data_IF_577966926138
#
_entry.id   IF_577966926138
#
_cell.length_a   1.000
_cell.length_b   1.000
_cell.length_c   1.000
_cell.angle_alpha   90.00
_cell.angle_beta   90.00
_cell.angle_gamma   90.00
#
_symmetry.space_group_name_H-M   'P 1'
#
loop_
_entity.id
_entity.type
_entity.pdbx_description
1 polymer ?
#
# COMPACT_ATOMS: atom_id res chain seq x y z
N UNK A 1 15.35 -5.14 -38.58
CA UNK A 1 16.75 -4.37 -38.86
C UNK A 1 17.26 -2.96 -38.42
N UNK A 2 17.53 -2.81 -37.61
CA UNK A 2 17.80 -1.11 -36.76
C UNK A 2 17.15 -1.30 -35.39
N UNK A 3 17.76 -0.99 -34.34
CA UNK A 3 18.73 -1.11 -33.59
C UNK A 3 18.68 -1.09 -32.27
N UNK A 4 19.27 -1.46 -31.05
CA UNK A 4 19.68 -1.87 -30.19
C UNK A 4 20.61 -0.82 -29.87
N UNK A 5 20.36 0.36 -28.54
CA UNK A 5 21.37 0.38 -27.88
C UNK A 5 21.77 0.30 -26.17
N UNK A 6 22.72 -0.68 -25.95
CA UNK A 6 22.91 -0.57 -24.42
C UNK A 6 23.96 -0.26 -24.25
N UNK A 7 25.03 0.70 -23.93
CA UNK A 7 26.36 0.88 -23.62
C UNK A 7 25.83 1.70 -22.34
N UNK A 8 26.50 1.77 -20.82
CA UNK A 8 27.28 1.36 -20.76
C UNK A 8 28.14 1.73 -19.49
N UNK A 9 28.17 1.37 -18.42
CA UNK A 9 28.84 1.22 -17.48
C UNK A 9 30.21 1.72 -17.37
N UNK A 10 30.00 3.02 -16.41
CA UNK A 10 32.03 3.97 -16.43
C UNK A 10 31.61 4.42 -15.21
N UNK A 11 30.87 4.38 -14.64
CA UNK A 11 31.02 5.28 -12.78
C UNK A 11 30.46 3.85 -11.81
N UNK A 12 30.65 2.72 -11.85
CA UNK A 12 30.92 1.55 -11.09
C UNK A 12 32.31 1.07 -10.50
N UNK A 13 33.53 1.16 -11.67
CA UNK A 13 35.06 0.91 -11.40
C UNK A 13 35.76 1.95 -11.20
N UNK A 14 35.40 2.81 -10.91
CA UNK A 14 36.26 4.15 -10.95
C UNK A 14 35.71 4.10 -8.79
N UNK A 15 34.78 3.64 -8.37
CA UNK A 15 34.28 4.04 -6.92
C UNK A 15 34.94 2.65 -5.83
N UNK A 16 34.95 1.61 -6.55
CA UNK A 16 35.75 0.06 -6.28
C UNK A 16 37.43 0.29 -5.83
N UNK A 17 37.97 0.79 -7.11
CA UNK A 17 39.91 0.91 -6.80
C UNK A 17 39.84 2.00 -5.75
N UNK A 18 39.09 3.13 -5.37
CA UNK A 18 39.86 3.74 -4.36
C UNK A 18 39.43 3.66 -2.74
N UNK A 19 38.71 2.55 -2.52
CA UNK A 19 38.33 1.60 -1.41
C UNK A 19 39.30 0.45 -0.91
N UNK A 20 40.11 0.36 -2.13
CA UNK A 20 41.30 -0.93 -1.78
C UNK A 20 42.46 -0.62 -1.46
N UNK A 21 42.68 0.80 -1.79
CA UNK A 21 44.11 1.40 -1.58
C UNK A 21 44.50 1.78 -0.08
N UNK A 22 43.31 2.19 0.42
CA UNK A 22 42.89 2.61 2.11
C UNK A 22 43.03 1.74 3.14
N UNK A 23 42.27 0.53 2.75
CA UNK A 23 42.70 -0.59 3.49
C UNK A 23 43.88 -1.59 3.58
N UNK A 24 45.29 -0.63 2.51
CA UNK A 24 46.44 -1.72 2.89
C UNK A 24 47.07 -0.70 3.37
N UNK A 25 46.90 0.68 3.66
CA UNK A 25 48.07 1.64 4.64
C UNK A 25 47.87 1.32 5.98
N UNK A 26 47.25 0.46 6.97
CA UNK A 26 46.76 0.49 7.75
C UNK A 26 47.83 -0.56 8.93
N UNK A 27 48.43 -1.06 8.07
CA UNK A 27 49.29 -2.46 8.44
C UNK A 27 50.59 -2.29 8.43
N UNK A 28 51.17 -1.89 8.88
CA UNK A 28 52.64 -2.15 8.99
C UNK A 28 53.75 -1.22 9.60
N UNK A 29 54.05 -2.38 10.89
CA UNK A 29 55.18 -2.41 12.22
C UNK A 29 55.19 -1.05 13.06
N UNK A 30 56.20 -1.47 14.10
CA UNK A 30 56.75 -3.49 14.56
C UNK A 30 56.81 -3.36 15.80
N UNK A 31 56.68 -4.59 16.61
CA UNK A 31 57.22 -5.07 17.78
C UNK A 31 58.78 -4.60 18.11
N UNK A 32 58.86 -4.24 19.52
CA UNK A 32 59.89 -4.59 20.06
C UNK A 32 59.86 -4.83 21.89
N UNK A 33 60.75 -5.54 22.45
CA UNK A 33 60.71 -6.93 22.75
C UNK A 33 61.35 -6.17 24.26
N UNK A 34 60.11 -7.38 25.22
CA UNK A 34 61.22 -7.80 26.83
C UNK A 34 61.22 -6.74 27.99
N UNK A 35 60.99 -7.13 28.69
CA UNK A 35 61.79 -7.31 30.39
C UNK A 35 60.48 -7.61 31.50
N UNK A 36 60.79 -8.60 32.31
CA UNK A 36 60.15 -8.79 33.43
C UNK A 36 59.92 -8.23 34.59
N UNK A 37 58.55 -8.61 35.30
CA UNK A 37 58.89 -8.38 37.30
C UNK A 37 58.86 -7.33 37.91
N UNK A 38 58.13 -7.44 39.11
CA UNK A 38 57.31 -7.93 39.69
C UNK A 38 55.68 -7.23 40.10
N UNK A 39 55.09 -8.11 40.68
CA UNK A 39 53.73 -7.85 40.95
C UNK A 39 53.92 -7.08 42.90
N UNK A 40 52.21 -5.42 42.63
CA UNK A 40 51.80 -5.64 43.94
C UNK A 40 50.40 -5.64 43.41
N UNK A 41 49.77 -6.20 45.04
CA UNK A 41 47.79 -5.80 44.16
C UNK A 41 47.45 -4.55 45.50
N UNK A 42 46.30 -4.05 44.83
CA UNK A 42 44.96 -3.80 45.04
C UNK A 42 44.77 -2.27 44.99
N UNK A 43 43.52 -1.53 45.25
CA UNK A 43 42.02 -1.75 45.08
C UNK A 43 40.82 -2.25 44.13
N UNK A 44 40.18 -3.18 44.44
CA UNK A 44 38.74 -2.78 43.70
C UNK A 44 38.07 -1.49 43.92
N UNK A 45 37.77 -0.21 43.09
CA UNK A 45 36.84 0.49 42.26
C UNK A 45 35.41 0.28 42.13
N UNK A 46 34.87 0.62 42.52
CA UNK A 46 33.16 -0.09 42.31
C UNK A 46 32.87 0.82 40.75
N UNK A 47 31.66 0.03 40.24
CA UNK A 47 31.19 0.32 38.69
C UNK A 47 30.36 1.43 38.84
N UNK A 48 30.28 2.29 38.11
CA UNK A 48 29.29 3.16 37.95
C UNK A 48 27.55 2.54 37.34
N UNK A 49 26.91 3.10 38.68
CA UNK A 49 24.99 2.81 38.12
C UNK A 49 25.04 3.90 37.03
N UNK A 50 24.62 2.75 35.91
CA UNK A 50 23.67 3.31 34.89
C UNK A 50 22.66 3.71 35.35
N UNK A 51 22.10 4.73 34.41
CA UNK A 51 20.93 5.56 34.61
C UNK A 51 19.65 5.27 33.88
N UNK A 52 18.62 5.13 35.35
CA UNK A 52 17.12 4.09 35.14
C UNK A 52 16.51 4.59 33.26
N UNK A 53 15.90 3.86 32.69
CA UNK A 53 14.89 3.76 31.53
C UNK A 53 13.88 5.00 31.63
N UNK A 54 14.18 5.60 31.01
CA UNK A 54 12.86 6.78 30.64
C UNK A 54 12.00 5.82 29.79
N UNK A 55 10.61 5.42 30.51
CA UNK A 55 9.65 5.19 30.07
C UNK A 55 8.73 5.99 29.56
N UNK A 56 8.70 6.07 27.83
CA UNK A 56 8.05 6.90 26.90
C UNK A 56 6.92 6.06 26.79
N UNK A 57 5.73 6.46 27.40
CA UNK A 57 4.20 5.90 26.85
C UNK A 57 4.17 6.03 25.85
N UNK A 58 3.86 4.59 25.02
CA UNK A 58 3.02 4.99 23.43
C UNK A 58 2.40 5.83 23.07
N UNK A 59 1.95 6.55 22.18
CA UNK A 59 0.17 6.91 21.86
C UNK A 59 -1.07 5.64 21.81
N UNK A 60 -1.70 6.08 22.22
CA UNK A 60 -3.02 4.87 21.93
C UNK A 60 -3.37 5.16 20.58
N UNK A 61 -2.95 4.67 19.44
CA UNK A 61 -3.06 4.86 17.90
C UNK A 61 -1.31 3.69 17.51
N UNK A 62 -0.43 4.27 18.34
CA UNK A 62 0.98 3.12 18.37
C UNK A 62 0.28 1.35 19.19
N UNK A 63 0.04 1.84 20.09
CA UNK A 63 -0.88 0.29 20.59
C UNK A 63 -1.93 -0.07 20.08
N UNK A 64 -2.65 0.36 19.13
CA UNK A 64 -3.44 -0.76 17.89
C UNK A 64 -2.26 -1.36 17.23
N UNK A 65 -1.20 -0.55 16.69
CA UNK A 65 -0.06 -0.85 15.47
C UNK A 65 -0.28 -2.69 15.14
N UNK A 66 0.44 -3.27 16.63
CA UNK A 66 0.89 -4.84 16.65
C UNK A 66 0.02 -5.45 16.96
N UNK A 67 -1.51 -5.52 16.30
CA UNK A 67 -2.20 -6.66 16.36
C UNK A 67 -3.17 -7.19 15.51
N UNK A 68 -3.01 -6.18 14.11
CA UNK A 68 -3.55 -6.66 12.99
C UNK A 68 -3.03 -5.82 12.30
N UNK A 69 -1.92 -7.24 11.36
CA UNK A 69 -1.62 -7.01 10.05
C UNK A 69 0.14 -7.67 9.99
N UNK A 70 1.04 -8.47 9.50
CA UNK A 70 2.16 -8.99 9.92
C UNK A 70 2.60 -8.38 8.91
N UNK A 71 3.92 -7.60 9.96
CA UNK A 71 5.11 -6.42 9.55
C UNK A 71 5.54 -6.47 7.83
N UNK A 72 5.20 -7.85 7.34
CA UNK A 72 5.90 -8.11 6.00
C UNK A 72 4.97 -7.73 4.50
N UNK A 73 4.68 -6.28 4.75
CA UNK A 73 3.99 -6.21 3.27
C UNK A 73 4.79 -5.75 2.61
N UNK A 74 5.49 -6.74 1.61
CA UNK A 74 6.64 -6.46 0.67
C UNK A 74 5.82 -5.55 -0.42
N UNK A 75 7.12 -4.52 -0.53
CA UNK A 75 7.17 -3.24 -1.28
C UNK A 75 6.99 -3.86 -2.93
N UNK A 76 7.14 -4.95 -3.01
CA UNK A 76 7.22 -5.08 -4.64
C UNK A 76 6.21 -5.42 -5.30
N UNK A 77 5.24 -5.74 -4.55
CA UNK A 77 3.48 -5.61 -5.45
C UNK A 77 2.86 -4.37 -6.44
N UNK A 78 3.26 -3.33 -6.05
CA UNK A 78 3.05 -2.38 -6.73
C UNK A 78 3.62 -2.42 -8.11
N UNK A 79 4.75 -2.94 -8.78
CA UNK A 79 5.64 -2.75 -9.81
C UNK A 79 4.86 -3.12 -10.73
N UNK A 80 4.10 -4.52 -10.76
CA UNK A 80 3.41 -5.59 -11.72
C UNK A 80 2.50 -5.87 -12.35
N UNK A 81 1.42 -4.88 -11.65
CA UNK A 81 0.40 -4.76 -12.30
C UNK A 81 0.44 -3.78 -13.71
N UNK A 82 1.50 -3.41 -13.90
CA UNK A 82 1.98 -2.97 -15.11
C UNK A 82 2.33 -3.52 -16.16
N UNK A 83 2.02 -4.77 -16.32
CA UNK A 83 2.20 -5.71 -17.38
C UNK A 83 1.08 -5.54 -18.12
N UNK A 84 -0.01 -5.18 -17.39
CA UNK A 84 -1.38 -5.53 -18.09
C UNK A 84 -2.29 -4.42 -18.75
N UNK A 85 -1.99 -3.55 -19.30
CA UNK A 85 -2.32 -2.76 -20.78
C UNK A 85 -1.86 -2.20 -21.32
N UNK A 86 -1.76 -2.98 -22.42
CA UNK A 86 -1.51 -2.12 -23.67
C UNK A 86 -2.26 -2.89 -25.07
N UNK A 87 -3.46 -2.83 -24.45
CA UNK A 87 -4.50 -2.63 -25.39
C UNK A 87 -5.48 -1.25 -25.26
N UNK A 88 -5.05 -0.23 -26.27
CA UNK A 88 -5.32 1.09 -26.72
C UNK A 88 -7.11 1.04 -26.43
N UNK A 89 -8.33 0.58 -25.53
CA UNK A 89 -9.12 0.96 -25.90
C UNK A 89 -9.22 2.75 -25.28
N UNK A 90 -9.77 3.44 -26.28
CA UNK A 90 -10.16 4.53 -25.55
C UNK A 90 -11.35 4.92 -24.60
N UNK A 91 -10.74 5.48 -23.37
CA UNK A 91 -11.47 6.11 -22.36
C UNK A 91 -12.82 6.12 -22.84
N UNK A 92 -14.03 5.50 -22.17
CA UNK A 92 -15.57 5.78 -22.31
C UNK A 92 -15.71 6.96 -21.58
N UNK A 93 -15.95 8.06 -21.69
CA UNK A 93 -16.42 9.45 -20.98
C UNK A 93 -16.85 9.65 -19.73
N UNK A 94 -17.04 10.08 -19.10
CA UNK A 94 -17.84 10.63 -18.31
C UNK A 94 -18.99 9.93 -17.67
N UNK A 95 -18.98 9.16 -16.48
CA UNK A 95 -19.25 10.03 -14.97
C UNK A 95 -19.07 8.96 -13.93
N UNK A 96 -18.04 8.67 -13.66
CA UNK A 96 -17.84 7.67 -12.65
C UNK A 96 -17.86 8.49 -10.75
N UNK A 97 -18.01 9.99 -10.67
CA UNK A 97 -18.64 10.69 -9.72
C UNK A 97 -19.82 10.52 -9.33
N UNK A 98 -20.55 10.56 -10.37
CA UNK A 98 -22.51 10.74 -10.67
C UNK A 98 -23.10 9.50 -9.88
N UNK A 99 -22.15 8.40 -9.78
CA UNK A 99 -22.43 7.06 -9.35
C UNK A 99 -21.96 7.18 -7.87
N UNK A 100 -20.99 7.74 -7.23
CA UNK A 100 -20.48 7.30 -6.11
C UNK A 100 -20.95 8.82 -4.90
N UNK A 101 -21.34 9.86 -5.77
CA UNK A 101 -22.23 11.13 -5.13
C UNK A 101 -23.31 10.55 -4.38
N UNK A 102 -23.01 10.73 -2.81
CA UNK A 102 -24.15 10.17 -2.07
C UNK A 102 -23.38 9.45 -1.34
N UNK A 103 -22.71 8.10 -1.99
CA UNK A 103 -22.04 7.06 -0.87
C UNK A 103 -21.06 7.13 0.31
N UNK A 104 -20.79 6.45 0.94
CA UNK A 104 -20.40 7.12 2.13
C UNK A 104 -18.44 7.62 1.71
N UNK A 105 -18.41 8.36 2.57
CA UNK A 105 -16.73 8.31 2.10
C UNK A 105 -15.57 7.47 2.47
N UNK A 106 -15.92 6.11 3.50
CA UNK A 106 -14.75 5.01 3.23
C UNK A 106 -15.36 4.04 1.82
N UNK A 107 -16.60 4.33 1.13
CA UNK A 107 -16.19 3.58 0.25
C UNK A 107 -15.72 4.54 -1.30
N UNK A 108 -16.20 5.39 -1.60
CA UNK A 108 -15.32 6.65 -2.41
C UNK A 108 -13.46 6.55 -1.94
N UNK A 109 -13.11 6.39 -0.98
CA UNK A 109 -12.22 6.40 -0.56
C UNK A 109 -11.17 4.77 -0.61
N UNK A 110 -11.87 4.14 -0.33
CA UNK A 110 -11.34 2.99 -1.15
C UNK A 110 -11.29 2.43 -3.29
N UNK A 111 -12.24 3.40 -3.41
CA UNK A 111 -12.84 3.81 -5.20
C UNK A 111 -11.13 4.35 -5.35
N UNK A 112 -10.85 5.42 -4.90
CA UNK A 112 -9.81 5.83 -5.75
C UNK A 112 -8.25 4.77 -5.30
N UNK A 113 -8.01 4.56 -3.94
CA UNK A 113 -7.42 3.73 -3.84
C UNK A 113 -7.04 2.59 -4.63
N UNK A 114 -8.27 1.69 -4.48
CA UNK A 114 -8.14 0.78 -5.82
C UNK A 114 -8.16 1.07 -7.25
N UNK A 115 -8.45 2.00 -7.92
CA UNK A 115 -8.10 3.21 -9.46
C UNK A 115 -6.84 3.28 -9.38
N UNK A 116 -5.88 3.65 -8.48
CA UNK A 116 -4.53 3.45 -8.25
C UNK A 116 -4.08 2.23 -8.26
N UNK A 117 -4.06 1.04 -7.87
CA UNK A 117 -3.80 -0.50 -7.55
C UNK A 117 -4.09 -0.93 -9.13
N UNK A 118 -5.48 -1.27 -9.68
CA UNK A 118 -6.03 -1.44 -10.80
C UNK A 118 -6.07 -1.13 -12.07
N UNK A 119 -6.17 0.40 -11.89
CA UNK A 119 -5.87 1.44 -13.57
C UNK A 119 -7.35 0.89 -13.76
N UNK A 120 -8.49 1.04 -13.13
CA UNK A 120 -10.56 0.87 -13.48
C UNK A 120 -11.03 1.76 -12.40
N UNK A 121 -12.07 2.16 -13.21
CA UNK A 121 -12.75 3.19 -12.30
C UNK A 121 -13.81 2.15 -11.37
N UNK A 122 -14.53 3.06 -11.22
CA UNK A 122 -15.65 1.98 -9.75
C UNK A 122 -16.85 1.60 -11.47
N UNK A 123 -17.39 0.59 -11.70
CA UNK A 123 -17.02 -0.78 -10.16
C UNK A 123 -16.36 -1.26 -10.54
N UNK A 124 -15.33 -1.19 -11.66
CA UNK A 124 -14.69 -2.47 -12.34
C UNK A 124 -13.06 -2.40 -11.25
N UNK A 125 -12.71 -1.44 -10.72
CA UNK A 125 -11.58 -1.99 -9.49
C UNK A 125 -12.06 -3.19 -8.54
N UNK A 126 -12.79 -3.22 -8.28
CA UNK A 126 -13.91 -4.28 -7.33
C UNK A 126 -13.76 -5.55 -8.04
N UNK A 127 -14.07 -5.19 -9.17
CA UNK A 127 -13.99 -6.75 -9.56
C UNK A 127 -12.46 -7.03 -10.43
N UNK A 128 -11.46 -6.51 -10.02
CA UNK A 128 -9.75 -6.88 -10.56
C UNK A 128 -9.55 -8.13 -10.21
N UNK A 129 -8.77 -8.80 -10.95
CA UNK A 129 -8.61 -10.31 -10.64
C UNK A 129 -7.07 -10.52 -11.80
N UNK A 130 -6.06 -10.47 -10.74
CA UNK A 130 -4.41 -10.72 -10.83
C UNK A 130 -3.95 -12.43 -10.76
N UNK A 131 -3.66 -13.09 -12.09
CA UNK A 131 -3.09 -14.39 -11.65
C UNK A 131 -1.60 -14.44 -10.74
N UNK A 132 -0.74 -15.34 -10.86
CA UNK A 132 0.39 -16.06 -10.14
C UNK A 132 1.87 -15.20 -10.47
N UNK A 133 1.67 -13.53 -10.10
CA UNK A 133 3.24 -13.45 -10.66
C UNK A 133 3.84 -12.96 -9.63
N UNK A 134 3.60 -13.31 -8.66
CA UNK A 134 4.31 -12.80 -7.35
C UNK A 134 4.23 -14.25 -6.04
N UNK A 135 3.32 -15.13 -6.55
CA UNK A 135 3.53 -16.52 -5.94
C UNK A 135 2.44 -16.52 -4.90
N UNK A 136 1.88 -15.18 -5.39
CA UNK A 136 0.29 -15.27 -4.32
C UNK A 136 -0.94 -16.39 -4.50
N UNK A 137 -0.85 -16.71 -6.05
CA UNK A 137 -2.12 -17.76 -6.78
C UNK A 137 -3.29 -16.88 -7.14
N UNK A 138 -3.35 -15.84 -6.60
CA UNK A 138 -4.76 -15.28 -6.85
C UNK A 138 -4.88 -14.19 -6.30
N UNK A 139 -4.69 -13.03 -7.19
CA UNK A 139 -5.13 -11.49 -6.50
C UNK A 139 -6.46 -11.08 -6.60
N UNK A 140 -7.23 -10.25 -5.80
CA UNK A 140 -8.60 -10.06 -6.39
C UNK A 140 -8.85 -8.64 -5.71
N UNK A 141 -10.16 -8.05 -6.38
CA UNK A 141 -10.76 -6.62 -5.59
C UNK A 141 -9.77 -5.37 -5.87
N UNK A 142 -10.53 -4.53 -4.99
CA UNK A 142 -9.76 -3.46 -4.86
C UNK A 142 -8.28 -3.05 -4.05
N UNK A 143 -8.18 -3.70 -3.13
CA UNK A 143 -6.98 -3.84 -2.64
C UNK A 143 -6.31 -5.05 -2.40
N UNK A 144 -6.46 -5.91 -3.97
CA UNK A 144 -5.92 -6.81 -4.36
C UNK A 144 -5.39 -8.09 -3.45
N UNK A 145 -6.64 -8.35 -2.58
CA UNK A 145 -6.58 -9.48 -1.44
C UNK A 145 -6.14 -10.72 -2.26
N UNK A 146 -5.65 -11.45 -1.31
CA UNK A 146 -4.96 -12.87 -2.30
C UNK A 146 -4.96 -14.49 -1.56
N UNK A 147 -4.51 -15.51 -2.05
CA UNK A 147 -5.19 -16.52 -1.30
C UNK A 147 -3.48 -16.53 -0.50
N UNK A 148 -2.03 -16.43 -1.14
CA UNK A 148 -0.97 -16.87 -0.42
C UNK A 148 -1.13 -16.00 0.75
N UNK A 149 -1.47 -15.38 0.84
CA UNK A 149 -1.93 -14.12 2.37
C UNK A 149 -2.52 -14.65 3.14
N UNK A 150 -3.86 -15.52 2.97
CA UNK A 150 -4.64 -16.33 3.66
C UNK A 150 -6.10 -14.63 3.83
N UNK A 151 -5.69 -13.07 3.03
CA UNK A 151 -6.57 -12.52 2.77
C UNK A 151 -7.33 -12.35 2.27
N UNK A 152 -7.84 -13.31 1.07
CA UNK A 152 -8.61 -13.13 -0.10
C UNK A 152 -9.92 -14.39 0.36
N UNK A 153 -9.34 -15.22 1.41
CA UNK A 153 -10.40 -16.38 1.86
C UNK A 153 -11.92 -15.55 2.86
N UNK A 154 -10.97 -14.83 3.82
CA UNK A 154 -12.32 -13.99 4.27
C UNK A 154 -13.32 -13.42 4.16
N UNK A 155 -13.05 -13.01 2.95
CA UNK A 155 -14.13 -11.97 1.90
C UNK A 155 -15.24 -13.32 1.28
N UNK A 156 -14.23 -14.27 0.53
CA UNK A 156 -15.43 -15.02 -0.01
C UNK A 156 -16.01 -16.04 1.00
N UNK A 157 -15.35 -15.94 2.77
CA UNK A 157 -16.57 -16.79 3.34
C UNK A 157 -17.48 -16.26 3.23
N UNK A 158 -17.20 -14.81 3.70
CA UNK A 158 -18.32 -14.37 4.01
C UNK A 158 -19.46 -13.64 3.21
N UNK A 159 -19.21 -13.77 1.84
CA UNK A 159 -20.09 -14.16 0.61
C UNK A 159 -20.72 -14.95 0.42
N UNK A 160 -20.03 -16.00 0.66
CA UNK A 160 -21.05 -17.43 0.70
C UNK A 160 -22.12 -17.49 1.64
N UNK A 161 -21.37 -17.35 3.37
CA UNK A 161 -22.37 -17.35 4.37
C UNK A 161 -23.53 -16.58 4.17
N UNK A 162 -23.35 -15.20 3.69
CA UNK A 162 -24.07 -13.94 3.96
C UNK A 162 -24.84 -14.15 2.26
N UNK A 163 -24.72 -14.29 1.70
CA UNK A 163 -25.01 -13.56 0.15
C UNK A 163 -24.96 -15.06 -0.92
N UNK A 164 -25.24 -16.16 0.07
CA UNK A 164 -24.78 -17.49 -1.15
C UNK A 164 -25.76 -17.66 -2.41
N UNK A 165 -26.86 -17.04 -2.45
CA UNK A 165 -28.26 -16.91 -3.69
C UNK A 165 -27.20 -16.19 -4.80
N UNK A 166 -26.93 -14.93 -4.63
CA UNK A 166 -25.84 -13.97 -5.25
C UNK A 166 -25.04 -15.12 -5.86
N UNK A 167 -24.03 -15.62 -4.73
CA UNK A 167 -23.29 -16.49 -5.34
C UNK A 167 -23.25 -17.38 -6.16
N UNK A 168 -23.81 -17.92 -5.77
CA UNK A 168 -24.72 -19.15 -6.87
C UNK A 168 -25.03 -18.72 -8.00
N UNK A 169 -25.62 -17.64 -8.27
CA UNK A 169 -25.93 -17.25 -9.67
C UNK A 169 -25.07 -16.27 -10.38
N UNK A 170 -23.89 -16.17 -9.74
CA UNK A 170 -23.21 -15.21 -10.25
C UNK A 170 -21.85 -16.56 -10.79
N UNK A 171 -21.36 -17.31 -10.27
CA UNK A 171 -20.57 -18.50 -10.00
C UNK A 171 -21.38 -19.95 -10.96
N UNK A 172 -22.34 -19.86 -11.23
CA UNK A 172 -23.18 -20.81 -12.00
C UNK A 172 -22.68 -22.20 -11.91
N UNK A 173 -21.97 -22.94 -13.10
CA UNK A 173 -21.38 -23.88 -12.83
C UNK A 173 -20.45 -24.19 -12.33
N UNK A 174 -19.33 -22.85 -11.70
CA UNK A 174 -18.56 -22.77 -11.25
C UNK A 174 -18.51 -22.81 -9.68
N UNK A 175 -20.00 -22.97 -9.16
CA UNK A 175 -19.56 -22.58 -7.29
C UNK A 175 -19.54 -23.73 -6.70
N UNK A 176 -19.73 -24.83 -7.20
CA UNK A 176 -19.62 -26.12 -6.48
C UNK A 176 -18.11 -26.40 -6.71
N UNK A 177 -17.29 -26.35 -7.40
CA UNK A 177 -16.00 -26.32 -7.55
C UNK A 177 -14.94 -25.21 -6.60
N UNK A 178 -15.70 -23.95 -6.60
CA UNK A 178 -14.97 -22.72 -5.77
C UNK A 178 -14.89 -23.06 -4.37
N UNK A 179 -16.56 -23.35 -4.00
CA UNK A 179 -16.95 -24.02 -2.56
C UNK A 179 -15.91 -24.64 -1.96
N UNK A 180 -15.67 -25.83 -2.78
CA UNK A 180 -14.84 -27.08 -2.63
C UNK A 180 -13.56 -26.23 -2.09
N UNK A 181 -13.00 -25.81 -2.98
CA UNK A 181 -11.65 -24.91 -3.23
C UNK A 181 -11.63 -24.27 -1.84
N UNK A 182 -12.36 -23.06 -1.48
CA UNK A 182 -12.29 -22.35 -0.19
C UNK A 182 -12.50 -23.48 1.54
N UNK A 183 -13.14 -24.47 1.27
CA UNK A 183 -13.00 -25.43 2.09
C UNK A 183 -11.75 -26.16 2.50
N UNK A 184 -10.94 -26.37 1.56
CA UNK A 184 -10.09 -27.31 1.01
C UNK A 184 -8.39 -26.06 2.00
N UNK A 185 -7.59 -27.01 2.35
CA UNK A 185 -6.66 -26.35 3.01
C UNK A 185 -5.83 -25.20 1.94
N UNK A 186 -5.51 -24.17 2.33
CA UNK A 186 -4.88 -23.07 2.28
C UNK A 186 -3.61 -23.64 0.76
N UNK A 187 -2.54 -24.87 1.21
CA UNK A 187 -1.79 -25.29 -0.27
C UNK A 187 -2.26 -25.67 -1.36
N UNK A 188 -3.93 -26.44 -1.23
CA UNK A 188 -4.74 -27.06 -1.88
C UNK A 188 -5.54 -25.97 -2.76
N UNK A 189 -5.84 -24.84 -1.83
CA UNK A 189 -6.37 -23.83 -2.51
C UNK A 189 -5.36 -22.95 -3.42
N UNK A 190 -3.92 -22.95 -3.22
CA UNK A 190 -2.93 -22.32 -3.97
C UNK A 190 -2.81 -23.18 -5.17
N UNK A 191 -3.34 -24.58 -5.27
CA UNK A 191 -2.96 -25.39 -6.30
C UNK A 191 -3.88 -25.22 -7.23
N UNK A 192 -5.27 -25.30 -6.73
CA UNK A 192 -6.22 -25.00 -7.54
C UNK A 192 -5.86 -23.90 -7.86
N UNK A 193 -5.53 -22.63 -7.71
CA UNK A 193 -5.75 -21.02 -8.17
C UNK A 193 -4.50 -21.32 -9.42
N UNK A 194 -3.50 -22.11 -9.45
CA UNK A 194 -2.46 -22.25 -10.28
C UNK A 194 -3.40 -23.34 -11.74
N UNK A 195 -4.40 -24.43 -11.00
CA UNK A 195 -5.02 -25.04 -12.39
C UNK A 195 -5.59 -23.93 -12.92
N UNK A 196 -6.58 -23.38 -12.67
CA UNK A 196 -7.20 -21.93 -13.30
C UNK A 196 -6.56 -20.66 -14.18
N UNK A 197 -5.36 -21.23 -14.05
CA UNK A 197 -4.14 -20.26 -15.44
C UNK A 197 -3.53 -21.07 -15.79
N UNK A 198 -3.17 -20.19 -16.90
CA UNK A 198 -1.64 -20.78 -17.68
C UNK A 198 -0.46 -19.68 -17.83
N UNK A 199 0.53 -20.15 -17.62
CA UNK A 199 1.50 -19.23 -18.10
C UNK A 199 1.65 -18.78 -19.56
N UNK A 200 1.20 -17.69 -19.84
CA UNK A 200 1.65 -17.42 -21.08
C UNK A 200 2.62 -16.62 -21.74
N UNK A 201 4.08 -17.74 -22.33
CA UNK A 201 5.05 -17.41 -23.03
C UNK A 201 5.20 -15.62 -23.57
N UNK A 202 6.29 -14.83 -22.92
CA UNK A 202 5.85 -13.49 -23.65
C UNK A 202 7.52 -13.03 -23.02
N UNK A 203 7.80 -11.69 -23.92
CA UNK A 203 8.70 -11.37 -23.16
C UNK A 203 9.46 -10.93 -21.62
N UNK A 204 8.03 -10.48 -21.17
CA UNK A 204 7.61 -10.87 -18.94
C UNK A 204 7.30 -12.01 -18.37
N UNK A 205 6.33 -12.93 -19.20
CA UNK A 205 5.55 -14.16 -19.00
C UNK A 205 4.52 -13.73 -18.35
N UNK A 206 3.16 -13.95 -18.90
CA UNK A 206 2.10 -14.02 -18.20
C UNK A 206 1.16 -14.87 -18.12
N UNK A 207 1.11 -14.44 -16.51
CA UNK A 207 -0.83 -15.67 -15.51
C UNK A 207 -1.62 -15.12 -16.00
N UNK A 208 -2.44 -15.91 -16.86
CA UNK A 208 -3.40 -16.11 -17.66
C UNK A 208 -4.41 -16.69 -17.05
N UNK A 209 -5.42 -15.89 -16.44
CA UNK A 209 -6.49 -16.70 -15.66
C UNK A 209 -7.54 -17.78 -16.74
N UNK A 210 -8.03 -18.67 -16.79
CA UNK A 210 -9.46 -19.19 -17.34
C UNK A 210 -10.18 -18.12 -17.93
N UNK A 211 -10.79 -17.92 -18.71
CA UNK A 211 -11.84 -16.53 -19.46
C UNK A 211 -13.14 -16.79 -18.15
N UNK A 212 -13.41 -18.36 -18.48
CA UNK A 212 -14.85 -18.11 -17.35
C UNK A 212 -14.50 -18.11 -15.92
N UNK A 213 -13.29 -18.46 -15.74
CA UNK A 213 -13.09 -18.06 -13.74
C UNK A 213 -13.14 -16.29 -13.81
N UNK A 214 -12.18 -16.02 -14.85
CA UNK A 214 -11.83 -14.84 -15.21
C UNK A 214 -12.97 -13.61 -14.72
N UNK A 215 -14.25 -13.95 -15.75
CA UNK A 215 -15.22 -13.62 -15.96
C UNK A 215 -16.36 -13.74 -14.75
N UNK A 216 -16.59 -14.79 -13.87
CA UNK A 216 -17.30 -15.11 -13.04
C UNK A 216 -16.79 -14.40 -12.14
N UNK A 217 -15.20 -14.00 -11.48
CA UNK A 217 -14.69 -13.48 -10.50
C UNK A 217 -14.85 -12.35 -10.29
N UNK A 218 -14.57 -11.51 -11.67
CA UNK A 218 -14.95 -10.14 -12.17
C UNK A 218 -16.44 -9.62 -12.09
N UNK A 219 -17.36 -10.19 -12.21
CA UNK A 219 -18.76 -10.56 -12.32
C UNK A 219 -18.87 -10.29 -10.18
N UNK A 220 -17.95 -11.24 -9.37
CA UNK A 220 -18.55 -11.31 -7.89
C UNK A 220 -17.75 -10.18 -7.64
N UNK A 221 -16.78 -9.89 -8.08
CA UNK A 221 -15.90 -8.86 -7.28
C UNK A 221 -16.90 -7.07 -7.80
N UNK A 222 -17.68 -7.09 -8.88
CA UNK A 222 -18.61 -5.86 -9.22
C UNK A 222 -19.74 -6.17 -8.60
N UNK A 223 -20.50 -6.94 -7.80
CA UNK A 223 -21.42 -7.25 -7.86
C UNK A 223 -22.00 -6.14 -6.19
N UNK A 224 -22.77 -6.18 -6.11
CA UNK A 224 -23.27 -4.90 -4.63
C UNK A 224 -22.95 -5.68 -3.63
N UNK A 225 -23.30 -6.68 -3.27
CA UNK A 225 -22.57 -7.17 -1.65
C UNK A 225 -21.14 -7.26 -1.40
N UNK A 226 -20.47 -8.15 -3.14
CA UNK A 226 -19.25 -8.16 -2.65
C UNK A 226 -18.84 -6.25 -2.66
N UNK A 227 -18.80 -5.85 -3.23
CA UNK A 227 -18.62 -4.48 -3.01
C UNK A 227 -18.05 -3.87 -1.41
N UNK A 228 -19.50 -4.11 -0.88
CA UNK A 228 -19.51 -3.70 0.79
C UNK A 228 -18.87 -4.80 1.49
N UNK A 229 -19.09 -6.04 1.24
CA UNK A 229 -17.94 -6.76 1.96
C UNK A 229 -16.23 -6.10 1.69
N UNK A 230 -15.66 -5.75 0.73
CA UNK A 230 -14.79 -5.64 0.39
C UNK A 230 -14.71 -4.12 1.01
N UNK A 231 -15.36 -3.06 1.30
CA UNK A 231 -15.46 -1.72 1.84
C UNK A 231 -15.32 -2.18 3.54
N UNK A 232 -16.34 -3.25 3.90
CA UNK A 232 -16.46 -3.90 5.25
C UNK A 232 -14.96 -3.98 5.71
N UNK A 233 -14.39 -4.74 4.70
CA UNK A 233 -12.80 -5.18 5.07
C UNK A 233 -11.79 -4.46 5.08
N UNK A 234 -11.79 -2.95 4.56
CA UNK A 234 -11.14 -1.77 4.46
C UNK A 234 -11.84 -0.85 6.00
N UNK A 235 -12.62 -0.97 6.53
CA UNK A 235 -12.78 -0.36 7.46
C UNK A 235 -12.13 -0.17 8.40
N UNK A 236 -10.89 -1.41 8.98
CA UNK A 236 -10.10 -1.32 9.68
C UNK A 236 -8.72 -0.05 9.62
N UNK A 237 -8.81 -0.06 7.79
CA UNK A 237 -7.42 0.72 7.73
C UNK A 237 -8.20 2.17 7.58
N UNK A 238 -9.49 2.05 7.24
CA UNK A 238 -10.47 3.85 7.46
C UNK A 238 -10.05 4.27 8.43
N UNK A 239 -10.72 3.47 9.61
CA UNK A 239 -10.31 4.32 11.03
C UNK A 239 -9.11 4.48 11.62
N UNK A 240 -7.86 4.32 11.20
CA UNK A 240 -6.51 4.02 10.88
C UNK A 240 -6.65 5.68 10.53
N UNK A 241 -6.60 5.84 9.13
CA UNK A 241 -6.75 7.09 8.46
C UNK A 241 -7.35 7.68 8.82
N UNK A 242 -8.50 7.64 9.55
CA UNK A 242 -8.66 9.32 10.54
C UNK A 242 -8.36 9.32 11.94
N UNK A 243 -7.87 8.45 12.38
CA UNK A 243 -6.57 8.34 13.20
C UNK A 243 -5.74 9.51 12.58
N UNK A 244 -4.86 9.22 11.53
CA UNK A 244 -3.96 10.21 11.25
C UNK A 244 -4.72 11.31 10.70
N UNK A 245 -5.50 11.14 10.46
CA UNK A 245 -6.32 12.83 9.84
C UNK A 245 -6.20 13.76 11.59
N UNK A 246 -6.46 13.55 12.09
CA UNK A 246 -6.32 14.07 14.12
C UNK A 246 -4.97 13.97 14.27
N UNK A 247 -3.86 13.36 14.05
CA UNK A 247 -2.45 13.37 14.50
C UNK A 247 -1.81 14.53 13.74
N UNK A 248 -2.34 14.93 12.36
CA UNK A 248 -1.63 15.57 11.72
C UNK A 248 -2.55 16.78 11.06
N UNK A 249 -3.75 17.04 12.16
CA UNK A 249 -4.75 18.38 11.75
C UNK A 249 -5.24 18.18 10.47
N UNK A 250 -5.47 17.15 10.27
CA UNK A 250 -6.15 17.33 8.59
C UNK A 250 -7.55 16.71 8.70
N UNK A 251 -8.73 17.59 8.05
CA UNK A 251 -10.04 18.29 8.72
C UNK A 251 -11.18 18.00 7.28
N UNK A 252 -10.38 17.24 6.02
CA UNK A 252 -10.95 17.50 4.79
C UNK A 252 -11.17 16.12 4.37
N UNK A 253 -12.03 15.73 3.85
CA UNK A 253 -12.17 14.16 3.10
C UNK A 253 -10.97 13.46 2.08
N UNK A 254 -10.05 14.86 1.45
CA UNK A 254 -8.92 14.49 0.46
C UNK A 254 -7.74 14.34 1.45
N UNK A 255 -7.85 14.39 2.71
CA UNK A 255 -7.04 14.30 4.01
C UNK A 255 -7.22 12.86 4.60
N UNK A 256 -8.54 12.32 3.92
CA UNK A 256 -8.33 11.11 4.90
C UNK A 256 -8.12 10.30 3.51
N UNK A 257 -8.12 10.50 2.45
CA UNK A 257 -8.01 9.63 1.08
C UNK A 257 -6.72 9.76 0.32
N UNK A 258 -5.70 10.81 1.62
CA UNK A 258 -4.36 10.44 1.61
C UNK A 258 -3.96 9.61 2.43
N UNK A 259 -4.17 9.57 3.63
CA UNK A 259 -4.14 8.85 4.94
C UNK A 259 -4.27 7.35 4.83
N UNK A 260 -5.35 7.05 4.40
CA UNK A 260 -5.83 6.01 3.67
C UNK A 260 -5.06 4.94 2.36
N UNK A 261 -4.59 5.80 1.64
CA UNK A 261 -3.64 5.45 0.63
C UNK A 261 -2.07 5.42 1.01
N UNK A 262 -1.60 5.90 2.19
CA UNK A 262 -0.56 6.02 3.06
C UNK A 262 -0.39 4.70 3.57
N UNK A 263 -1.66 4.21 4.47
CA UNK A 263 -2.04 3.15 4.91
C UNK A 263 -2.06 2.11 4.87
N UNK A 264 -2.25 1.88 3.18
CA UNK A 264 -2.31 0.83 2.53
C UNK A 264 -1.61 0.65 2.15
N UNK A 265 -0.74 1.17 1.21
CA UNK A 265 0.58 1.54 0.48
C UNK A 265 1.57 1.31 1.20
N UNK A 266 2.13 1.86 2.44
CA UNK A 266 3.19 2.42 3.53
C UNK A 266 3.24 1.85 4.47
N UNK A 267 1.57 1.72 4.89
CA UNK A 267 1.54 0.81 6.41
C UNK A 267 1.25 2.01 7.48
N UNK A 268 2.05 3.37 7.49
CA UNK A 268 1.64 4.23 8.04
C UNK A 268 2.25 5.53 7.97
N UNK A 269 2.15 6.75 8.24
CA UNK A 269 2.63 8.27 7.51
C UNK A 269 4.40 8.69 8.49
N UNK A 270 4.25 7.95 9.71
CA UNK A 270 5.52 7.70 10.53
C UNK A 270 6.37 6.47 10.37
N UNK A 271 7.38 7.00 9.24
CA UNK A 271 8.57 6.12 9.23
C UNK A 271 9.92 7.13 9.45
N UNK A 272 10.93 6.26 10.15
CA UNK A 272 12.26 6.45 9.93
C UNK A 272 12.53 8.69 10.35
N UNK A 273 11.61 8.66 10.95
CA UNK A 273 11.09 10.25 11.59
C UNK A 273 10.77 10.91 10.79
N UNK A 274 9.78 10.86 9.91
CA UNK A 274 9.62 11.59 9.01
C UNK A 274 7.96 12.55 9.56
N UNK A 275 7.38 11.76 11.08
CA UNK A 275 6.43 12.48 11.61
C UNK A 275 7.06 14.12 11.97
N UNK A 276 7.90 13.62 12.74
CA UNK A 276 8.47 14.99 13.56
C UNK A 276 8.83 16.03 12.33
N UNK A 277 9.57 15.71 11.06
CA UNK A 277 10.08 16.50 10.29
C UNK A 277 8.51 17.13 9.52
N UNK A 278 7.29 16.22 9.25
CA UNK A 278 6.42 16.51 8.86
C UNK A 278 5.39 17.72 10.23
N UNK A 279 5.70 17.66 11.05
CA UNK A 279 5.26 18.49 12.25
C UNK A 279 6.01 19.41 12.00
N UNK A 280 7.57 19.49 12.04
CA UNK A 280 8.24 20.99 11.93
C UNK A 280 8.08 21.70 10.92
N UNK A 281 7.83 21.56 9.52
CA UNK A 281 7.19 21.57 7.92
C UNK A 281 5.88 22.50 8.11
N UNK A 282 5.21 21.86 9.43
CA UNK A 282 3.68 22.47 9.14
C UNK A 282 3.73 23.91 10.13
N UNK A 283 4.61 24.42 10.88
CA UNK A 283 4.85 25.42 11.63
C UNK A 283 5.66 26.36 10.65
N UNK A 284 6.17 26.05 9.02
CA UNK A 284 6.62 26.88 8.26
C UNK A 284 5.22 27.22 7.26
N UNK A 285 4.01 26.84 7.41
CA UNK A 285 2.94 26.90 6.56
C UNK A 285 2.49 28.47 6.99
N UNK A 286 2.49 29.42 5.77
CA UNK A 286 2.00 30.46 5.88
C UNK A 286 0.49 30.59 6.55
N UNK A 287 0.76 31.73 7.61
CA UNK A 287 -1.19 31.56 8.35
C UNK A 287 -2.16 32.54 7.59
N UNK A 288 -1.16 33.30 6.47
CA UNK A 288 -2.24 34.19 5.86
C UNK A 288 -2.94 33.09 4.56
N UNK A 289 -2.72 32.23 4.21
CA UNK A 289 -3.58 30.99 3.88
C UNK A 289 -4.89 30.63 4.23
N UNK A 290 -5.69 30.50 3.50
CA UNK A 290 -7.70 29.95 3.76
C UNK A 290 -7.20 28.75 4.29
N UNK A 291 -8.08 27.93 5.46
CA UNK A 291 -7.55 26.93 5.70
C UNK A 291 -7.73 25.89 4.77
N UNK A 292 -8.51 26.07 3.40
CA UNK A 292 -8.25 25.14 2.49
C UNK A 292 -6.36 24.61 1.89
N UNK A 293 -5.78 26.37 1.93
CA UNK A 293 -4.89 26.07 1.05
C UNK A 293 -3.57 25.65 2.23
N UNK A 294 -3.95 26.20 3.62
CA UNK A 294 -3.29 25.48 4.50
C UNK A 294 -3.77 23.53 4.86
N UNK A 295 -4.95 23.46 4.26
CA UNK A 295 -4.92 21.88 4.20
C UNK A 295 -4.40 21.06 3.13
N UNK A 296 -4.12 21.76 1.90
CA UNK A 296 -3.50 21.21 1.22
C UNK A 296 -1.85 21.47 1.37
N UNK A 297 -1.71 22.22 2.12
CA UNK A 297 -0.49 22.62 2.04
C UNK A 297 0.61 21.13 3.14
N UNK A 298 -0.29 21.15 3.84
CA UNK A 298 -0.34 20.01 5.37
C UNK A 298 -0.27 19.13 4.31
N UNK A 299 -1.22 18.41 3.34
CA UNK A 299 -1.09 16.94 2.72
C UNK A 299 0.18 17.14 1.26
N UNK A 300 0.73 18.17 1.27
CA UNK A 300 1.65 18.30 0.02
C UNK A 300 2.91 17.62 1.01
N UNK A 301 2.85 18.42 1.99
CA UNK A 301 4.40 18.23 2.96
C UNK A 301 4.14 16.80 3.51
N UNK A 302 3.16 16.00 3.64
CA UNK A 302 2.80 14.52 4.32
C UNK A 302 3.45 13.73 2.96
N UNK A 303 2.46 14.12 1.67
CA UNK A 303 2.86 13.50 0.59
C UNK A 303 4.96 13.60 0.38
N UNK A 304 5.31 14.34 0.09
CA UNK A 304 6.79 14.99 0.34
C UNK A 304 7.62 14.19 1.39
N UNK A 305 7.68 14.76 2.54
CA UNK A 305 8.30 13.55 3.82
C UNK A 305 7.93 11.75 3.39
N UNK A 306 6.91 11.22 3.39
CA UNK A 306 5.94 9.95 3.34
C UNK A 306 7.18 9.13 2.08
N UNK A 307 7.08 10.11 0.99
CA UNK A 307 7.70 9.63 -0.18
C UNK A 307 9.45 9.58 -0.13
N UNK A 308 9.99 10.60 0.64
CA UNK A 308 11.50 10.85 0.43
C UNK A 308 11.81 9.30 1.22
N UNK A 309 11.42 8.68 1.91
CA UNK A 309 11.42 7.90 3.30
C UNK A 309 11.54 6.46 2.56
N UNK A 310 10.37 6.21 1.05
CA UNK A 310 10.11 5.20 0.90
C UNK A 310 11.43 4.88 -0.27
N UNK A 311 11.93 3.43 -0.76
CA UNK A 311 12.52 3.05 -1.54
C UNK A 311 12.94 3.85 -2.60
N UNK A 312 14.24 3.81 -2.97
CA UNK A 312 14.46 5.30 -3.97
C UNK A 312 13.84 4.43 -5.07
N UNK A 313 14.17 3.24 -5.34
CA UNK A 313 13.44 2.93 -7.07
C UNK A 313 11.65 3.75 -7.26
N UNK A 314 11.03 3.39 -6.08
CA UNK A 314 9.65 3.83 -5.82
C UNK A 314 9.50 5.48 -5.46
N UNK A 315 10.43 5.68 -5.22
CA UNK A 315 9.75 7.56 -4.42
C UNK A 315 9.17 8.32 -5.69
N UNK A 316 9.80 8.40 -6.72
CA UNK A 316 8.92 9.33 -7.17
C UNK A 316 7.36 8.90 -7.89
N UNK A 317 7.26 7.66 -7.51
CA UNK A 317 5.81 6.88 -7.83
C UNK A 317 4.64 7.29 -6.72
N UNK A 318 5.62 7.10 -5.57
CA UNK A 318 4.98 7.25 -4.77
C UNK A 318 4.58 8.56 -4.41
N UNK A 319 5.35 9.74 -4.51
CA UNK A 319 5.42 11.04 -4.90
C UNK A 319 4.50 11.57 -5.51
N UNK A 320 4.47 11.44 -6.74
CA UNK A 320 3.30 11.74 -7.83
C UNK A 320 1.90 10.68 -7.58
N UNK A 321 1.68 10.09 -7.01
CA UNK A 321 0.41 9.27 -6.33
C UNK A 321 0.22 10.21 -5.19
N UNK A 322 0.73 10.50 -4.12
CA UNK A 322 0.59 11.16 -3.05
C UNK A 322 0.18 12.65 -2.85
N UNK A 323 1.25 13.20 -4.09
CA UNK A 323 0.66 14.92 -5.00
C UNK A 323 -0.40 14.95 -5.62
N UNK A 324 -1.31 13.66 -6.39
CA UNK A 324 -2.19 13.47 -7.19
C UNK A 324 -2.95 13.77 -5.99
N UNK A 325 -3.37 13.16 -4.85
CA UNK A 325 -4.58 13.11 -3.83
C UNK A 325 -3.92 14.61 -3.00
N UNK A 326 -3.20 15.06 -2.74
CA UNK A 326 -3.55 16.26 -1.72
C UNK A 326 -3.96 17.31 -2.78
N UNK A 327 -2.99 17.38 -4.11
CA UNK A 327 -3.55 18.43 -4.86
C UNK A 327 -4.89 17.99 -5.53
N UNK A 328 -5.62 16.89 -5.64
CA UNK A 328 -6.63 16.67 -6.46
C UNK A 328 -7.00 16.44 -7.66
N UNK A 329 -5.83 16.37 -8.19
CA UNK A 329 -5.95 16.37 -9.59
C UNK A 329 -3.99 15.89 -10.26
N UNK A 330 -3.98 15.09 -11.10
CA UNK A 330 -2.69 14.65 -11.01
C UNK A 330 -2.79 13.82 -12.66
N UNK A 331 -1.51 12.39 -12.46
CA UNK A 331 -1.24 11.74 -13.14
C UNK A 331 -0.91 10.38 -12.29
N UNK A 332 -1.27 9.03 -12.48
CA UNK A 332 -0.95 7.92 -11.48
C UNK A 332 -0.94 7.12 -12.75
N UNK A 333 0.11 6.27 -13.30
CA UNK A 333 0.61 5.28 -13.89
C UNK A 333 -0.23 5.60 -15.96
N UNK A 334 0.65 6.80 -16.00
CA UNK A 334 -0.33 7.45 -17.67
C UNK A 334 -1.47 7.75 -17.50
N UNK A 335 -2.23 7.34 -15.95
CA UNK A 335 -3.72 8.13 -16.40
C UNK A 335 -4.05 9.20 -15.45
N UNK A 336 -4.88 10.14 -16.26
CA UNK A 336 -5.40 11.74 -15.32
C UNK A 336 -6.32 10.92 -14.41
N UNK A 337 -6.40 11.80 -13.23
CA UNK A 337 -7.40 11.88 -12.01
C UNK A 337 -7.42 12.73 -11.85
N UNK A 338 -9.16 13.58 -11.68
CA UNK A 338 -9.68 14.28 -10.88
C UNK A 338 -10.10 14.04 -9.48
N UNK A 339 -9.94 14.20 -8.27
CA UNK A 339 -10.49 13.03 -7.82
C UNK A 339 -11.99 13.42 -6.93
N UNK A 340 -12.43 14.92 -7.25
CA UNK A 340 -13.86 15.99 -7.14
C UNK A 340 -14.86 15.20 -8.47
N UNK A 341 -14.48 15.46 -9.32
CA UNK A 341 -14.99 14.28 -10.86
C UNK A 341 -15.53 13.31 -10.76
N UNK A 342 -14.00 12.40 -10.14
CA UNK A 342 -13.98 10.88 -10.54
C UNK A 342 -14.75 10.44 -9.13
N UNK A 343 -14.18 10.75 -8.19
CA UNK A 343 -14.46 10.09 -7.21
C UNK A 343 -15.43 10.59 -6.07
N UNK A 344 -15.93 11.75 -6.23
CA UNK A 344 -16.68 13.22 -5.21
C UNK A 344 -16.01 13.13 -3.82
N UNK A 345 -14.87 13.05 -3.97
CA UNK A 345 -13.91 13.32 -3.03
C UNK A 345 -13.17 15.12 -3.23
N UNK A 346 -13.56 15.48 -2.19
CA UNK A 346 -13.28 17.36 -2.68
C UNK A 346 -12.72 17.32 -0.89
N UNK A 347 -12.60 19.23 -0.94
CA UNK A 347 -11.74 19.52 0.32
C UNK A 347 -13.26 20.04 1.27
N UNK A 348 -14.58 19.03 1.05
CA UNK A 348 -15.37 19.22 1.99
C UNK A 348 -14.37 18.85 3.58
N UNK A 349 -15.55 19.17 4.41
CA UNK A 349 -15.13 18.36 5.68
C UNK A 349 -15.23 17.27 6.03
N UNK A 350 -14.69 16.67 7.04
CA UNK A 350 -14.70 15.16 7.21
C UNK A 350 -16.02 15.34 8.19
N UNK A 351 -17.38 14.78 7.74
CA UNK A 351 -18.51 15.01 8.35
C UNK A 351 -18.27 14.25 9.77
N UNK A 352 -18.67 14.38 10.70
CA UNK A 352 -18.82 14.42 11.99
C UNK A 352 -19.73 13.29 12.31
N UNK A 353 -19.27 11.71 11.49
CA UNK A 353 -20.17 10.85 12.14
C UNK A 353 -20.51 10.52 13.49
N UNK A 354 -22.16 11.12 12.87
CA UNK A 354 -23.12 10.86 14.04
C UNK A 354 -23.09 8.68 14.11
N UNK A 355 -23.33 8.50 15.21
CA UNK A 355 -22.88 6.98 14.87
C UNK A 355 -24.01 6.36 14.09
N UNK A 356 -23.27 5.41 13.31
CA UNK A 356 -24.23 4.45 12.44
C UNK A 356 -24.84 3.99 13.34
N UNK A 357 -26.78 4.56 13.48
CA UNK A 357 -27.24 3.51 14.62
C UNK A 357 -27.50 1.66 13.90
N UNK A 358 -27.40 1.04 14.72
CA UNK A 358 -27.39 -0.43 14.88
C UNK A 358 -28.74 -0.29 14.08
N UNK A 359 -29.26 -0.68 13.03
CA UNK A 359 -29.93 -1.14 12.70
C UNK A 359 -30.50 -2.56 13.23
N UNK A 360 -31.55 -2.49 14.62
CA UNK A 360 -32.25 -3.72 14.83
C UNK A 360 -32.14 -5.33 14.14
#
# INVERSE_FOLDING_TARGET
MVVAFYFGSRAVEVLQAKAAEQRTKETTAPAAAGVEAPVRPAPKAAAPQEPAPVITTPSPAAAMEQVLLPETRSFDRFANVVALTKDGGAAPAAQPAAQLTGMPLAKRVLTLTAAFETGRGFPDCFGTVAGNFDGQGLSFGALQWNIGQGSLQPLWKEMRDRHDADLRTILAGLYDEFCHMLDSPKDDQLRWALGIQSLVSSRTNTWRIADNWKNALQALGMSGPMVDIQVSRASSAYQIALGFCKDYRLTRERGVALMFDIRVQNGGVDREGSGERIRGDFELINPALSADEQEVARMEIIARDRAEVASPKWREDVLRRKLTIAQGKGTVHGRSYDLDRDFAIGLDPIESTAPLTAVA
#
